data_IF_781681786850
#
_entry.id   IF_781681786850
#
_cell.length_a   1.000
_cell.length_b   1.000
_cell.length_c   1.000
_cell.angle_alpha   90.00
_cell.angle_beta   90.00
_cell.angle_gamma   90.00
#
_symmetry.space_group_name_H-M   'P 1'
#
loop_
_entity.id
_entity.type
_entity.pdbx_description
1 polymer ?
#
# COMPACT_ATOMS: atom_id res chain seq x y z
N UNK A 1 6.89 8.20 21.76
CA UNK A 1 7.81 7.44 21.07
C UNK A 1 9.33 8.60 21.04
N UNK A 2 10.30 8.14 21.60
CA UNK A 2 11.86 8.99 21.29
C UNK A 2 12.44 9.31 20.35
N UNK A 3 13.17 10.52 20.13
CA UNK A 3 13.54 10.70 18.75
C UNK A 3 14.63 9.16 18.37
N UNK A 4 15.36 8.81 19.45
CA UNK A 4 16.56 7.42 19.25
C UNK A 4 15.43 6.75 18.74
N UNK A 5 14.05 6.63 19.13
CA UNK A 5 13.26 5.29 18.42
C UNK A 5 12.77 5.18 17.36
N UNK A 6 12.86 6.42 16.70
CA UNK A 6 12.29 6.78 15.23
C UNK A 6 13.59 6.45 14.38
N UNK A 7 14.73 7.53 14.70
CA UNK A 7 15.75 6.62 14.26
C UNK A 7 16.07 5.29 13.90
N UNK A 8 16.10 4.88 14.95
CA UNK A 8 16.41 3.02 15.07
C UNK A 8 15.12 2.46 14.16
N UNK A 9 14.04 3.16 14.29
CA UNK A 9 12.92 2.37 13.34
C UNK A 9 13.29 3.11 11.75
N UNK A 10 13.84 3.51 11.23
CA UNK A 10 14.28 4.14 10.26
C UNK A 10 15.43 3.47 9.68
N UNK A 11 16.12 3.11 10.44
CA UNK A 11 17.88 2.37 9.93
C UNK A 11 17.33 0.65 10.23
N UNK A 12 16.16 0.39 10.51
CA UNK A 12 15.83 -1.15 11.04
C UNK A 12 14.96 -1.33 9.41
N UNK A 13 14.60 -0.29 8.84
CA UNK A 13 13.71 -0.73 8.16
C UNK A 13 14.13 -0.95 6.89
N UNK A 14 14.13 -1.96 6.17
CA UNK A 14 14.65 -2.31 5.23
C UNK A 14 13.22 -2.97 4.11
N UNK A 15 13.73 -3.10 2.63
CA UNK A 15 12.60 -3.98 1.75
C UNK A 15 12.80 -6.09 1.98
N UNK A 16 12.04 -6.10 2.87
CA UNK A 16 12.71 -7.63 3.14
C UNK A 16 11.59 -8.78 1.75
N UNK A 17 12.50 -9.31 1.41
CA UNK A 17 11.70 -10.17 0.31
C UNK A 17 10.95 -11.83 0.93
N UNK A 18 11.98 -12.07 1.95
CA UNK A 18 11.59 -13.53 2.19
C UNK A 18 10.15 -13.01 3.39
N UNK A 19 9.13 -13.27 2.94
CA UNK A 19 8.21 -12.77 3.86
C UNK A 19 7.71 -14.25 4.17
N UNK A 20 7.51 -14.65 5.23
CA UNK A 20 6.43 -15.56 5.44
C UNK A 20 4.86 -15.10 6.61
N UNK A 21 4.24 -16.21 7.59
CA UNK A 21 3.33 -15.68 8.14
C UNK A 21 3.34 -15.59 9.32
N UNK A 22 4.34 -15.86 10.01
CA UNK A 22 4.75 -15.82 11.02
C UNK A 22 5.34 -14.49 11.38
N UNK A 23 3.89 -13.71 12.36
CA UNK A 23 4.22 -12.21 12.55
C UNK A 23 4.29 -12.41 14.07
N UNK A 24 5.09 -11.18 14.55
CA UNK A 24 5.33 -10.84 15.99
C UNK A 24 4.12 -10.20 16.71
N UNK A 25 3.24 -9.56 15.91
CA UNK A 25 2.11 -8.87 16.36
C UNK A 25 1.03 -9.61 15.91
N UNK A 26 0.04 -9.16 16.48
CA UNK A 26 -1.75 -9.48 15.82
C UNK A 26 -1.69 -8.68 14.77
N UNK A 27 -3.14 -9.23 14.23
CA UNK A 27 -3.61 -8.29 13.12
C UNK A 27 -4.59 -7.28 13.00
N UNK A 28 -4.57 -6.95 14.37
CA UNK A 28 -5.11 -6.31 15.30
C UNK A 28 -4.10 -5.00 15.19
N UNK A 29 -3.25 -5.42 16.37
CA UNK A 29 -2.13 -4.60 16.17
C UNK A 29 -1.48 -3.91 14.47
N UNK A 30 -1.41 -4.71 13.78
CA UNK A 30 -1.06 -4.42 12.27
C UNK A 30 -2.15 -3.23 12.14
N UNK A 31 -3.44 -3.66 12.08
CA UNK A 31 -4.53 -2.84 11.89
C UNK A 31 -4.89 -1.59 12.77
N UNK A 32 -4.19 -1.33 13.43
CA UNK A 32 -4.14 -0.17 14.52
C UNK A 32 -2.88 0.67 14.32
N UNK A 33 -2.01 -0.21 13.44
CA UNK A 33 -0.51 0.95 13.20
C UNK A 33 -0.80 1.72 11.94
N UNK A 34 -1.68 0.85 10.76
CA UNK A 34 -2.13 1.09 9.76
C UNK A 34 -3.12 2.67 10.03
N UNK A 35 -4.18 2.11 10.94
CA UNK A 35 -5.12 3.43 11.27
C UNK A 35 -4.42 4.64 11.73
N UNK A 36 -2.94 4.38 12.59
CA UNK A 36 -2.91 5.46 13.48
C UNK A 36 -1.83 6.69 12.45
N UNK A 37 -1.05 5.88 11.43
CA UNK A 37 -0.63 6.67 10.70
C UNK A 37 -1.36 7.25 9.31
N UNK A 38 -2.72 6.08 9.34
CA UNK A 38 -3.50 6.86 7.93
C UNK A 38 -3.90 8.48 9.17
N UNK A 39 -4.64 8.35 10.29
CA UNK A 39 -5.00 9.12 11.22
C UNK A 39 -3.85 10.66 11.19
N UNK A 40 -2.31 10.54 11.31
CA UNK A 40 -1.84 11.00 11.95
C UNK A 40 -0.78 11.78 10.78
N UNK A 41 -0.59 11.34 9.15
CA UNK A 41 -0.20 11.60 8.48
C UNK A 41 -0.28 13.05 7.64
N UNK A 42 0.31 13.79 7.52
CA UNK A 42 -0.26 15.16 6.88
C UNK A 42 -0.28 15.39 5.44
N UNK A 43 -1.69 16.21 5.43
CA UNK A 43 -1.53 16.23 3.42
C UNK A 43 -1.72 17.73 3.07
N UNK A 44 -1.90 17.96 2.23
CA UNK A 44 -2.07 19.15 1.70
C UNK A 44 -3.37 20.19 1.85
N UNK A 45 -3.81 21.16 2.51
CA UNK A 45 -4.60 21.39 2.98
C UNK A 45 -5.86 20.62 3.67
N UNK A 46 -5.26 19.67 4.17
CA UNK A 46 -5.85 18.59 5.15
C UNK A 46 -6.61 17.84 4.10
N UNK A 47 -6.66 17.58 2.72
CA UNK A 47 -7.00 16.70 2.04
C UNK A 47 -7.65 15.46 2.89
N UNK A 48 -6.84 14.58 3.37
CA UNK A 48 -7.04 13.60 4.16
C UNK A 48 -7.71 12.17 3.02
N UNK A 49 -7.09 12.38 1.73
CA UNK A 49 -7.46 12.15 0.57
C UNK A 49 -7.00 10.28 0.35
N UNK A 50 -5.87 9.97 0.81
CA UNK A 50 -5.38 8.64 1.26
C UNK A 50 -6.73 8.18 1.91
N UNK A 51 -6.24 6.95 1.59
CA UNK A 51 -7.27 5.62 1.87
C UNK A 51 -6.42 4.13 1.47
N UNK A 52 -6.67 3.38 2.79
CA UNK A 52 -6.01 2.50 3.12
C UNK A 52 -6.76 1.39 3.18
N UNK A 53 -6.70 -0.32 2.51
CA UNK A 53 -7.22 -1.04 2.76
C UNK A 53 -5.87 -2.22 3.65
N UNK A 54 -6.66 -3.19 4.34
CA UNK A 54 -5.62 -3.95 5.04
C UNK A 54 -5.88 -5.31 4.87
N UNK A 55 -5.60 -6.41 3.85
CA UNK A 55 -5.92 -7.63 4.04
C UNK A 55 -5.07 -8.96 4.60
N UNK A 56 -5.73 -9.51 5.13
CA UNK A 56 -5.15 -10.69 5.75
C UNK A 56 -5.56 -12.22 5.24
N UNK A 57 -4.86 -13.24 5.39
CA UNK A 57 -4.92 -14.98 5.31
C UNK A 57 -5.27 -14.90 3.44
N UNK A 58 -6.83 -15.20 3.65
CA UNK A 58 -7.04 -15.66 2.05
C UNK A 58 -7.65 -14.16 1.15
N UNK A 59 -7.67 -13.51 1.77
CA UNK A 59 -8.03 -12.26 1.16
C UNK A 59 -6.49 -11.23 0.07
N UNK A 60 -5.25 -11.28 1.33
CA UNK A 60 -4.13 -11.46 1.07
C UNK A 60 -4.20 -12.06 -0.18
N UNK A 61 -3.89 -13.65 0.03
CA UNK A 61 -3.98 -14.14 -1.25
C UNK A 61 -4.70 -13.98 -2.93
N UNK A 62 -5.94 -13.71 -2.32
CA UNK A 62 -6.45 -13.11 -3.46
C UNK A 62 -5.66 -11.69 -4.37
N UNK A 63 -5.50 -10.86 -3.84
CA UNK A 63 -4.90 -9.88 -4.45
C UNK A 63 -3.57 -10.74 -5.37
N UNK A 64 -2.51 -11.40 -4.46
CA UNK A 64 -1.22 -12.34 -5.49
C UNK A 64 -1.75 -12.47 -6.82
N UNK A 65 -3.00 -13.55 -6.17
CA UNK A 65 -3.72 -13.99 -7.75
C UNK A 65 -4.23 -13.07 -8.70
N UNK A 66 -4.35 -12.04 -8.35
CA UNK A 66 -5.19 -10.77 -9.40
C UNK A 66 -3.58 -10.47 -10.40
N UNK A 67 -2.53 -10.25 -9.20
CA UNK A 67 -1.37 -9.90 -9.97
C UNK A 67 -0.92 -10.79 -10.98
N UNK A 68 -0.81 -11.98 -10.27
CA UNK A 68 -0.70 -13.23 -11.51
C UNK A 68 -1.31 -13.49 -12.49
N UNK A 69 -2.51 -13.31 -12.57
CA UNK A 69 -3.69 -13.36 -13.40
C UNK A 69 -3.10 -12.29 -14.56
N UNK A 70 -3.72 -11.09 -14.18
CA UNK A 70 -3.01 -9.95 -14.99
C UNK A 70 -1.82 -10.24 -15.54
N UNK A 71 -0.80 -10.72 -15.09
CA UNK A 71 0.74 -11.05 -15.76
C UNK A 71 0.73 -12.53 -16.69
N UNK A 72 0.07 -13.00 -16.49
CA UNK A 72 0.06 -14.12 -17.19
C UNK A 72 -0.72 -13.48 -19.01
N UNK A 73 -1.32 -12.83 -18.79
CA UNK A 73 -2.21 -12.44 -20.03
C UNK A 73 -1.02 -10.95 -20.70
N UNK A 74 0.18 -11.01 -20.38
CA UNK A 74 1.30 -10.00 -20.78
C UNK A 74 2.29 -10.76 -20.66
N UNK A 75 2.89 -11.72 -19.82
CA UNK A 75 4.25 -12.39 -20.18
C UNK A 75 3.89 -14.06 -21.22
N UNK A 76 4.82 -14.03 -21.89
CA UNK A 76 5.06 -15.27 -22.53
C UNK A 76 4.75 -16.22 -21.43
N UNK A 77 4.29 -17.57 -21.67
CA UNK A 77 4.37 -18.84 -20.91
C UNK A 77 5.23 -18.79 -20.74
N UNK A 78 6.36 -19.75 -21.33
CA UNK A 78 8.01 -19.84 -21.34
C UNK A 78 8.57 -19.20 -20.84
N UNK A 79 8.20 -17.90 -20.59
CA UNK A 79 9.21 -16.85 -19.69
C UNK A 79 8.30 -16.47 -18.39
N UNK A 80 7.40 -17.26 -17.77
CA UNK A 80 6.82 -16.95 -16.73
C UNK A 80 7.43 -17.47 -15.69
N UNK A 81 8.09 -18.33 -15.25
CA UNK A 81 8.62 -18.95 -14.01
C UNK A 81 9.29 -18.04 -13.35
N UNK A 82 10.26 -17.03 -14.10
CA UNK A 82 10.84 -16.19 -12.76
C UNK A 82 9.80 -15.27 -12.05
N UNK A 83 9.17 -14.67 -12.91
CA UNK A 83 7.65 -14.24 -12.30
C UNK A 83 6.70 -14.57 -11.46
N UNK A 84 6.56 -15.86 -11.82
CA UNK A 84 5.84 -16.60 -10.37
C UNK A 84 6.34 -17.13 -9.27
N UNK A 85 7.99 -17.46 -9.49
CA UNK A 85 8.46 -17.62 -8.36
C UNK A 85 8.63 -15.88 -7.36
N UNK A 86 8.47 -15.10 -7.96
CA UNK A 86 8.84 -13.80 -7.34
C UNK A 86 7.70 -13.43 -7.00
N UNK A 87 6.39 -13.43 -7.28
CA UNK A 87 5.38 -13.61 -6.73
C UNK A 87 4.32 -14.25 -5.68
N UNK A 88 5.15 -15.91 -5.36
CA UNK A 88 5.40 -16.67 -4.45
C UNK A 88 5.98 -15.83 -2.98
N UNK A 89 7.14 -15.68 -3.81
CA UNK A 89 7.54 -14.94 -1.82
C UNK A 89 6.94 -13.69 -1.57
N UNK A 90 5.72 -12.79 -2.34
CA UNK A 90 4.93 -11.94 -2.10
C UNK A 90 3.64 -12.93 -1.37
N UNK A 91 2.79 -13.68 -2.27
CA UNK A 91 2.29 -14.52 -1.48
C UNK A 91 2.36 -15.39 -0.30
N UNK A 92 3.65 -15.76 0.28
CA UNK A 92 4.20 -16.33 1.50
C UNK A 92 4.21 -15.23 2.72
N UNK A 93 3.65 -13.89 2.63
CA UNK A 93 3.37 -13.16 3.39
C UNK A 93 2.23 -13.12 4.37
N UNK A 94 1.66 -12.03 5.53
CA UNK A 94 0.72 -12.81 6.38
C UNK A 94 -0.22 -11.81 5.66
N UNK A 95 -0.04 -10.57 5.40
CA UNK A 95 -0.97 -9.35 4.65
C UNK A 95 -0.76 -8.77 3.25
N UNK A 96 -1.36 -7.78 3.44
CA UNK A 96 -1.07 -7.03 1.85
C UNK A 96 -1.89 -5.61 2.53
N UNK A 97 -1.17 -4.54 2.33
CA UNK A 97 -1.86 -3.27 2.34
C UNK A 97 -1.55 -2.51 1.42
N UNK A 98 -2.75 -2.17 0.76
CA UNK A 98 -3.20 -1.47 -0.22
C UNK A 98 -3.49 -0.23 -0.16
N UNK A 99 -2.88 0.85 -0.84
CA UNK A 99 -3.36 2.47 -0.32
C UNK A 99 -3.88 3.08 -2.08
N UNK A 100 -4.46 3.93 -1.51
CA UNK A 100 -5.24 4.80 -2.15
C UNK A 100 -5.27 5.86 -2.56
N UNK A 101 -6.02 6.84 -3.80
CA UNK A 101 -6.28 7.96 -3.23
C UNK A 101 -7.55 8.11 -3.80
N UNK A 102 -8.45 8.94 -2.66
CA UNK A 102 -9.78 9.17 -3.09
C UNK A 102 -10.24 10.53 -4.28
N UNK A 103 -10.28 10.21 -5.56
CA UNK A 103 -9.97 11.22 -6.51
C UNK A 103 -11.04 12.55 -6.28
N UNK A 104 -12.18 12.26 -5.77
CA UNK A 104 -13.26 12.90 -5.66
C UNK A 104 -12.69 13.89 -4.71
N UNK A 105 -11.89 13.56 -3.72
CA UNK A 105 -11.67 14.45 -2.92
C UNK A 105 -10.51 15.51 -3.95
N UNK A 106 -9.21 15.20 -4.36
CA UNK A 106 -8.44 15.51 -5.47
C UNK A 106 -9.42 16.66 -6.33
N UNK A 107 -10.23 16.08 -6.99
CA UNK A 107 -10.97 16.93 -8.35
C UNK A 107 -12.01 18.16 -7.28
N UNK A 108 -12.14 17.76 -6.05
CA UNK A 108 -12.84 19.07 -4.89
C UNK A 108 -12.33 20.04 -4.78
N UNK A 109 -11.04 19.60 -4.55
CA UNK A 109 -9.69 20.56 -4.28
C UNK A 109 -9.17 21.76 -5.28
N UNK A 110 -9.23 20.85 -6.87
CA UNK A 110 -9.08 21.00 -7.74
C UNK A 110 -9.71 22.35 -8.05
N UNK A 111 -11.18 22.20 -7.87
CA UNK A 111 -12.32 23.45 -8.48
C UNK A 111 -12.48 24.17 -7.46
N UNK A 112 -12.41 24.10 -5.97
CA UNK A 112 -12.05 24.67 -4.97
C UNK A 112 -10.94 26.09 -5.24
N UNK A 113 -10.02 25.72 -5.29
CA UNK A 113 -8.52 25.82 -5.61
C UNK A 113 -7.99 26.44 -6.90
N UNK A 114 -8.64 26.85 -7.86
CA UNK A 114 -7.99 26.74 -9.55
C UNK A 114 -6.76 26.92 -9.25
N UNK A 115 -6.33 28.03 -8.55
CA UNK A 115 -4.44 28.57 -8.99
C UNK A 115 -3.93 27.51 -8.27
N UNK A 116 -3.93 26.01 -7.79
CA UNK A 116 -3.25 25.10 -7.39
C UNK A 116 -3.85 23.93 -7.85
N UNK A 117 -4.68 24.02 -9.11
CA UNK A 117 -5.59 22.85 -9.20
C UNK A 117 -4.65 21.66 -9.76
N UNK A 118 -3.55 22.38 -10.83
CA UNK A 118 -1.99 20.90 -11.15
C UNK A 118 -1.24 20.56 -9.96
N UNK A 119 -1.33 20.86 -9.14
CA UNK A 119 -0.59 20.65 -7.98
C UNK A 119 -1.41 19.58 -7.10
N UNK A 120 -2.40 19.18 -7.06
CA UNK A 120 -3.40 18.47 -5.95
C UNK A 120 -2.96 17.23 -6.44
N UNK A 121 -2.77 16.62 -7.79
CA UNK A 121 -2.65 15.27 -7.39
C UNK A 121 -1.43 14.67 -6.95
N UNK A 122 -0.44 16.18 -7.26
CA UNK A 122 1.24 15.72 -6.79
C UNK A 122 1.24 15.95 -5.08
N UNK A 123 0.22 16.37 -4.98
CA UNK A 123 0.24 16.54 -3.39
C UNK A 123 -0.19 15.26 -2.71
N UNK A 124 -1.58 14.97 -3.22
CA UNK A 124 -2.04 13.69 -3.26
C UNK A 124 -1.20 12.67 -2.68
N UNK A 125 -0.48 11.85 -3.95
CA UNK A 125 0.92 11.41 -4.10
C UNK A 125 2.15 11.38 -2.91
N UNK A 126 2.00 12.37 -2.25
CA UNK A 126 2.99 13.11 -1.45
C UNK A 126 2.47 12.88 -0.11
N UNK A 127 1.37 12.58 0.36
CA UNK A 127 0.67 12.42 1.32
C UNK A 127 0.61 11.07 2.00
N UNK A 128 0.56 9.81 0.29
CA UNK A 128 0.09 8.90 -0.01
C UNK A 128 1.64 8.35 0.38
N UNK A 129 2.89 9.06 0.02
CA UNK A 129 3.65 8.07 0.75
C UNK A 129 4.21 8.58 1.19
N UNK A 130 3.84 9.35 2.31
CA UNK A 130 4.30 9.55 3.48
C UNK A 130 3.87 8.48 4.78
N UNK A 131 2.27 8.42 4.43
CA UNK A 131 1.84 7.26 4.84
C UNK A 131 2.50 5.92 4.69
N UNK A 132 2.59 5.85 3.20
CA UNK A 132 3.18 4.13 3.14
C UNK A 132 4.70 4.47 4.21
N UNK A 133 5.29 5.03 3.93
CA UNK A 133 6.81 5.74 5.03
C UNK A 133 5.98 5.17 6.32
N UNK A 134 5.48 5.83 6.32
CA UNK A 134 5.09 5.74 8.36
C UNK A 134 4.65 4.57 9.02
N UNK A 135 3.85 3.92 7.89
CA UNK A 135 3.28 2.25 8.06
C UNK A 135 4.19 1.68 7.91
N UNK A 136 5.34 1.10 7.14
CA UNK A 136 6.70 0.75 6.79
C UNK A 136 7.64 0.75 8.00
N UNK A 137 8.09 2.08 8.48
CA UNK A 137 8.94 2.28 9.68
C UNK A 137 7.92 1.66 11.14
N UNK A 138 6.91 1.76 11.28
CA UNK A 138 6.23 1.76 12.26
C UNK A 138 6.16 0.10 12.52
N UNK A 139 5.62 -0.38 11.51
CA UNK A 139 5.91 -2.12 11.03
C UNK A 139 7.52 -2.66 11.44
N UNK A 140 8.74 -2.13 10.67
CA UNK A 140 9.21 -2.68 11.32
C UNK A 140 9.99 -2.28 12.48
N UNK A 141 9.70 -0.89 13.25
CA UNK A 141 9.85 -0.89 14.67
C UNK A 141 8.90 -2.07 15.49
N UNK A 142 8.22 -2.63 15.12
CA UNK A 142 7.44 -4.03 15.57
C UNK A 142 8.21 -5.17 15.25
N UNK A 143 9.26 -5.37 14.38
CA UNK A 143 9.99 -6.48 14.04
C UNK A 143 8.92 -7.28 13.06
N UNK A 144 7.82 -6.47 12.32
CA UNK A 144 7.50 -7.05 10.94
C UNK A 144 7.92 -6.21 9.55
N UNK A 145 8.73 -7.19 8.80
CA UNK A 145 9.05 -6.98 7.32
C UNK A 145 8.38 -7.22 6.86
N UNK A 146 8.58 -6.10 5.52
CA UNK A 146 7.47 -5.65 4.58
C UNK A 146 8.45 -5.48 3.35
N UNK A 147 8.04 -4.84 2.20
CA UNK A 147 8.38 -4.41 0.99
C UNK A 147 7.53 -4.01 0.08
N UNK A 148 7.73 -3.13 -0.26
CA UNK A 148 6.73 -1.88 -1.37
C UNK A 148 6.87 -2.36 -2.77
N UNK A 149 5.45 -2.94 -3.27
CA UNK A 149 5.46 -3.31 -4.87
C UNK A 149 4.43 -3.11 -5.76
N UNK A 150 4.93 -2.43 -6.86
CA UNK A 150 4.04 -1.63 -7.57
C UNK A 150 4.01 -2.23 -9.41
N UNK A 151 2.51 -2.96 -9.33
CA UNK A 151 2.03 -3.60 -10.24
C UNK A 151 0.54 -2.61 -11.20
N UNK A 152 0.52 -1.77 -10.83
CA UNK A 152 -0.53 -0.94 -11.42
C UNK A 152 -0.35 -0.72 -12.19
N UNK A 153 -1.09 -0.32 -13.42
CA UNK A 153 -2.45 -0.35 -12.99
C UNK A 153 -3.17 -1.92 -13.72
N UNK A 154 -2.14 -2.83 -13.87
CA UNK A 154 -2.49 -4.68 -13.97
C UNK A 154 -3.69 -4.86 -13.36
N UNK A 155 -3.60 -4.62 -11.95
CA UNK A 155 -4.58 -5.57 -11.20
C UNK A 155 -5.52 -4.72 -10.54
N UNK A 156 -5.47 -3.35 -10.74
CA UNK A 156 -6.47 -2.31 -9.87
C UNK A 156 -8.27 -2.75 -10.42
N UNK A 157 -8.61 -2.70 -11.76
CA UNK A 157 -10.02 -2.93 -12.19
C UNK A 157 -10.54 -4.76 -10.99
N UNK A 158 -9.50 -5.91 -11.40
CA UNK A 158 -9.92 -6.70 -10.24
C UNK A 158 -9.93 -6.80 -8.93
N UNK A 159 -9.33 -5.67 -8.13
CA UNK A 159 -8.68 -5.53 -6.77
C UNK A 159 -10.44 -4.31 -6.44
N UNK A 160 -10.36 -3.41 -7.32
CA UNK A 160 -11.07 -2.55 -7.24
C UNK A 160 -13.26 -3.40 -7.40
N UNK A 161 -13.41 -4.35 -8.11
CA UNK A 161 -14.44 -4.74 -8.67
C UNK A 161 -14.42 -6.16 -6.75
N UNK A 162 -13.43 -6.67 -6.74
CA UNK A 162 -13.50 -7.41 -5.27
C UNK A 162 -13.97 -7.21 -3.98
N UNK A 163 -13.10 -6.03 -3.90
CA UNK A 163 -13.39 -5.08 -2.77
C UNK A 163 -14.52 -3.52 -2.67
N UNK A 164 -15.08 -4.08 -3.76
CA UNK A 164 -16.37 -2.67 -4.11
C UNK A 164 -15.92 -1.28 -3.77
N UNK A 165 -14.40 -1.19 -4.09
CA UNK A 165 -13.59 -0.08 -4.56
C UNK A 165 -14.16 1.00 -5.28
N UNK A 166 -14.09 2.41 -5.58
CA UNK A 166 -13.99 3.61 -6.20
C UNK A 166 -13.16 3.48 -7.14
N UNK A 167 -13.34 3.10 -8.30
CA UNK A 167 -12.24 3.43 -9.57
C UNK A 167 -11.51 4.16 -9.67
N UNK A 168 -12.14 5.33 -9.07
CA UNK A 168 -11.52 6.61 -9.19
C UNK A 168 -10.56 6.89 -7.95
N UNK A 169 -10.74 5.93 -7.19
CA UNK A 169 -9.42 5.72 -6.42
C UNK A 169 -8.20 4.80 -6.27
N UNK A 170 -8.06 4.48 -7.10
CA UNK A 170 -6.81 3.38 -7.32
C UNK A 170 -5.91 4.52 -8.12
N UNK A 171 -4.95 4.38 -7.17
CA UNK A 171 -3.38 4.97 -8.08
C UNK A 171 -2.42 3.71 -7.84
#
# INVERSE_FOLDING_TARGET
MTYQTLQQAAETRRSIYALNKNLPVSNEEISEIVKHAVLHTPSSFNSQSTRVVVLFGEEHGKVWQFVEDALRAIVPAEQFEPTAQKLNLFKAGAATILFFEDQNVVKGLQEQFPSYAANFPVWADHANAMTQYAIWTTLAAAGVGANLQHYNPLPDAAIAKEWNLDRKSVV
#
